data_IF_494612332737
#
_entry.id   IF_494612332737
#
_cell.length_a   1.000
_cell.length_b   1.000
_cell.length_c   1.000
_cell.angle_alpha   90.00
_cell.angle_beta   90.00
_cell.angle_gamma   90.00
#
_symmetry.space_group_name_H-M   'P 1'
#
loop_
_entity.id
_entity.type
_entity.pdbx_description
1 polymer ?
#
# COMPACT_ATOMS: atom_id res chain seq x y z
N UNK A 1 -68.32 -32.56 35.42
CA UNK A 1 -67.22 -31.94 35.30
C UNK A 1 -67.18 -30.75 35.69
N UNK A 2 -65.86 -30.10 35.73
CA UNK A 2 -65.01 -29.40 36.39
C UNK A 2 -65.64 -27.97 35.90
N UNK A 3 -66.43 -27.04 37.14
CA UNK A 3 -65.56 -26.19 38.08
C UNK A 3 -65.70 -24.97 37.64
N UNK A 4 -65.86 -23.72 38.57
CA UNK A 4 -66.30 -22.67 38.10
C UNK A 4 -64.96 -21.36 38.51
N UNK A 5 -65.21 -20.34 38.05
CA UNK A 5 -64.42 -19.00 38.78
C UNK A 5 -63.06 -18.75 38.78
N UNK A 6 -63.01 -17.51 38.29
CA UNK A 6 -61.66 -17.13 38.35
C UNK A 6 -61.48 -16.17 40.37
N UNK A 7 -60.13 -16.25 40.52
CA UNK A 7 -59.71 -14.37 40.72
C UNK A 7 -58.48 -13.68 40.27
N UNK A 8 -58.59 -12.40 39.97
CA UNK A 8 -58.62 -11.54 40.75
C UNK A 8 -56.68 -11.18 40.78
N UNK A 9 -56.28 -10.17 39.58
CA UNK A 9 -55.19 -9.03 39.48
C UNK A 9 -53.93 -8.99 39.89
N UNK A 10 -52.81 -9.21 39.07
CA UNK A 10 -51.91 -8.00 39.37
C UNK A 10 -51.51 -7.07 38.19
N UNK A 11 -51.12 -6.11 38.32
CA UNK A 11 -50.77 -4.51 37.69
C UNK A 11 -49.29 -4.83 37.42
N UNK A 12 -48.45 -4.77 36.19
CA UNK A 12 -47.41 -4.63 36.64
C UNK A 12 -46.91 -4.05 34.66
N UNK A 13 -46.75 -2.54 34.92
CA UNK A 13 -46.29 -1.60 34.65
C UNK A 13 -45.05 -2.31 33.99
N UNK A 14 -44.46 -1.71 32.37
CA UNK A 14 -43.00 -1.98 31.89
C UNK A 14 -43.13 -2.18 30.48
N UNK A 15 -43.21 -1.25 29.83
CA UNK A 15 -42.92 -0.75 28.62
C UNK A 15 -40.79 -1.29 28.52
N UNK A 16 -41.04 -1.58 27.47
CA UNK A 16 -39.35 -1.37 26.71
C UNK A 16 -39.39 -2.14 25.75
N UNK A 17 -39.87 -1.11 24.27
CA UNK A 17 -39.50 -1.74 22.99
C UNK A 17 -38.21 -1.88 23.21
N UNK A 18 -37.69 -3.49 22.56
CA UNK A 18 -36.62 -3.74 22.07
C UNK A 18 -36.14 -3.35 20.55
N UNK A 19 -36.01 -2.34 20.59
CA UNK A 19 -35.45 -1.73 18.70
C UNK A 19 -33.97 -2.17 19.21
N UNK A 20 -34.12 -3.60 18.23
CA UNK A 20 -33.15 -4.28 18.06
C UNK A 20 -32.19 -3.58 16.75
N UNK A 21 -31.28 -2.74 17.35
CA UNK A 21 -30.09 -1.53 16.77
C UNK A 21 -29.57 -2.80 16.04
N UNK A 22 -30.01 -3.07 14.43
CA UNK A 22 -29.29 -3.79 13.53
C UNK A 22 -27.89 -3.54 13.70
N UNK A 23 -27.10 -4.03 14.23
CA UNK A 23 -25.26 -3.48 14.61
C UNK A 23 -25.42 -3.40 12.55
N UNK A 24 -25.14 -1.69 12.19
CA UNK A 24 -24.10 -0.99 11.28
C UNK A 24 -23.31 -1.97 10.40
N UNK A 25 -23.46 -2.72 9.07
CA UNK A 25 -22.11 -3.39 8.64
C UNK A 25 -20.62 -2.46 8.62
N UNK A 26 -19.73 -3.08 9.50
CA UNK A 26 -18.79 -2.37 9.76
C UNK A 26 -18.02 -1.85 7.88
N UNK A 27 -18.26 -0.38 8.05
CA UNK A 27 -17.68 0.21 6.82
C UNK A 27 -16.14 -0.31 6.68
N UNK A 28 -15.69 -1.37 6.18
CA UNK A 28 -14.66 -1.84 6.11
C UNK A 28 -14.14 -0.98 5.00
N UNK A 29 -13.71 0.42 5.48
CA UNK A 29 -13.04 0.91 4.65
C UNK A 29 -12.11 0.10 3.96
N UNK A 30 -12.01 -0.05 2.12
CA UNK A 30 -11.05 -0.71 1.25
C UNK A 30 -10.01 -0.37 1.55
N UNK A 31 -8.65 -0.86 2.18
CA UNK A 31 -7.33 -0.59 2.08
C UNK A 31 -6.87 0.07 0.78
N UNK A 32 -6.87 1.28 0.26
CA UNK A 32 -6.60 1.79 -0.55
C UNK A 32 -5.00 1.25 -1.05
N UNK A 33 -4.46 0.71 -1.18
CA UNK A 33 -3.14 0.78 -1.45
C UNK A 33 -2.11 2.06 -1.92
N UNK A 34 -1.05 1.87 -1.38
CA UNK A 34 -0.03 3.68 -2.24
C UNK A 34 0.06 3.17 -3.10
N UNK A 35 0.33 2.27 -3.74
CA UNK A 35 0.47 1.86 -5.26
C UNK A 35 -0.98 2.69 -6.15
N UNK A 36 -2.05 2.22 -5.54
CA UNK A 36 -2.84 2.42 -6.45
C UNK A 36 -2.90 3.87 -6.05
N UNK A 37 -3.05 4.50 -5.33
CA UNK A 37 -2.67 6.17 -5.13
C UNK A 37 -1.61 7.26 -6.00
N UNK A 38 -0.81 6.35 -5.68
CA UNK A 38 0.52 6.88 -6.41
C UNK A 38 0.10 6.64 -7.82
N UNK A 39 0.00 5.75 -8.75
CA UNK A 39 -0.19 5.43 -9.88
C UNK A 39 -1.77 6.52 -10.57
N UNK A 40 -2.10 6.66 -9.36
CA UNK A 40 -3.47 7.90 -10.04
C UNK A 40 -3.38 9.02 -9.82
N UNK A 41 -1.96 9.40 -8.96
CA UNK A 41 -1.41 10.68 -9.16
C UNK A 41 -2.13 11.54 -7.84
N UNK A 42 -2.43 10.70 -6.96
CA UNK A 42 -3.12 11.12 -5.75
C UNK A 42 -2.29 11.36 -4.61
N UNK A 43 -1.15 10.89 -4.33
CA UNK A 43 -0.03 11.37 -3.71
C UNK A 43 1.17 11.90 -4.31
N UNK A 44 1.36 13.11 -4.27
CA UNK A 44 2.03 13.96 -4.66
C UNK A 44 3.68 14.51 -3.59
N UNK A 45 4.34 14.78 -4.32
CA UNK A 45 5.73 15.03 -3.39
C UNK A 45 5.44 15.58 -2.30
N UNK A 46 4.47 16.26 -2.17
CA UNK A 46 4.55 17.32 -0.52
C UNK A 46 4.20 15.72 0.45
N UNK A 47 5.40 15.85 1.55
CA UNK A 47 5.67 15.00 2.18
C UNK A 47 6.34 14.08 2.71
N UNK A 48 6.75 13.57 0.82
CA UNK A 48 7.81 12.37 0.42
C UNK A 48 9.73 12.74 1.04
N UNK A 49 10.16 12.03 1.49
CA UNK A 49 11.55 12.39 0.90
C UNK A 49 12.37 11.51 -0.32
N UNK A 50 12.41 12.66 -1.11
CA UNK A 50 13.12 11.90 -2.39
C UNK A 50 14.59 11.32 -2.13
N UNK A 51 14.92 10.02 -2.35
CA UNK A 51 15.68 9.34 -2.57
C UNK A 51 17.15 10.29 -3.70
N UNK A 52 17.76 10.75 -3.97
CA UNK A 52 18.18 11.79 -5.19
C UNK A 52 18.35 11.00 -6.50
N UNK A 53 18.62 11.79 -7.27
CA UNK A 53 18.70 11.32 -8.91
C UNK A 53 20.04 10.12 -8.70
N UNK A 54 19.36 8.88 -10.03
CA UNK A 54 20.49 7.91 -10.18
C UNK A 54 20.56 8.02 -11.63
N UNK A 55 21.45 7.26 -12.29
CA UNK A 55 21.62 6.90 -13.83
C UNK A 55 21.60 5.42 -14.04
N UNK A 56 20.96 5.37 -15.09
CA UNK A 56 21.27 3.97 -15.17
C UNK A 56 21.14 4.00 -16.67
N UNK A 57 21.60 3.19 -17.39
CA UNK A 57 21.71 3.15 -19.33
C UNK A 57 22.41 4.60 -19.89
N UNK A 58 22.81 5.75 -18.85
CA UNK A 58 22.67 6.68 -19.50
C UNK A 58 21.20 7.80 -19.30
N UNK A 59 20.59 7.29 -18.73
CA UNK A 59 19.14 7.91 -18.15
C UNK A 59 19.35 8.37 -16.73
N UNK A 60 18.88 9.06 -16.41
CA UNK A 60 18.57 10.07 -15.08
C UNK A 60 17.21 9.28 -14.37
N UNK A 61 16.72 8.91 -13.31
CA UNK A 61 15.64 8.87 -12.96
C UNK A 61 15.57 9.27 -11.32
N UNK A 62 14.38 9.27 -11.06
CA UNK A 62 14.19 9.92 -9.26
C UNK A 62 13.57 8.61 -8.66
N UNK A 63 13.77 8.76 -7.67
CA UNK A 63 13.28 7.43 -6.67
C UNK A 63 12.52 8.92 -5.54
N UNK A 64 11.70 7.82 -5.06
CA UNK A 64 10.96 8.19 -4.02
C UNK A 64 9.96 7.24 -2.94
N UNK A 65 9.91 7.28 -2.21
CA UNK A 65 10.06 6.32 -1.09
C UNK A 65 9.05 6.70 0.18
N UNK A 66 7.76 6.08 0.30
CA UNK A 66 6.59 6.52 0.58
C UNK A 66 6.26 5.41 2.16
N UNK A 67 5.54 6.31 2.88
CA UNK A 67 5.24 5.23 4.30
C UNK A 67 3.75 5.73 4.95
N UNK A 68 2.78 4.38 4.84
CA UNK A 68 1.90 4.50 5.73
C UNK A 68 1.94 3.65 6.93
N UNK A 69 0.68 3.33 7.75
CA UNK A 69 0.96 2.92 9.20
C UNK A 69 1.72 1.02 8.61
N UNK A 70 0.78 0.50 7.73
CA UNK A 70 1.04 -0.79 7.98
C UNK A 70 2.12 -0.94 6.09
N UNK A 71 2.30 -0.10 5.69
CA UNK A 71 3.01 -0.45 4.35
C UNK A 71 3.77 0.40 3.41
N UNK A 72 4.58 0.39 3.02
CA UNK A 72 6.19 1.37 2.16
C UNK A 72 5.76 1.05 0.55
N UNK A 73 5.85 1.77 0.09
CA UNK A 73 6.00 1.96 -1.44
C UNK A 73 7.22 2.65 -1.74
N UNK A 74 8.14 2.21 -3.13
CA UNK A 74 8.92 2.81 -3.45
C UNK A 74 8.57 3.79 -5.34
N UNK A 75 8.40 4.90 -5.60
CA UNK A 75 8.68 4.79 -6.96
C UNK A 75 9.71 5.39 -8.12
N UNK A 76 9.93 4.71 -9.00
CA UNK A 76 11.27 5.32 -9.57
C UNK A 76 10.08 5.76 -10.87
N UNK A 77 10.86 7.64 -11.35
CA UNK A 77 10.13 7.84 -12.12
C UNK A 77 11.37 8.14 -13.52
N UNK A 78 11.02 7.71 -14.47
CA UNK A 78 11.93 8.37 -15.44
C UNK A 78 11.43 9.33 -16.82
N UNK A 79 12.17 10.02 -17.04
CA UNK A 79 12.08 10.73 -18.61
C UNK A 79 12.02 10.04 -19.49
N UNK A 80 10.75 9.78 -20.37
CA UNK A 80 10.48 9.04 -21.42
C UNK A 80 9.88 7.55 -21.37
N UNK A 81 10.32 6.62 -22.07
CA UNK A 81 10.08 5.42 -21.96
C UNK A 81 11.26 4.56 -20.53
N UNK A 82 10.54 3.53 -19.83
CA UNK A 82 11.90 2.74 -18.83
C UNK A 82 12.95 2.10 -19.89
N UNK A 83 14.64 2.96 -19.01
CA UNK A 83 15.62 2.26 -20.10
C UNK A 83 15.82 0.58 -19.32
N UNK A 84 15.06 0.38 -18.51
CA UNK A 84 14.74 -1.14 -18.34
C UNK A 84 15.40 -2.01 -19.63
N UNK A 85 15.98 -3.07 -19.45
CA UNK A 85 15.91 -3.91 -21.01
C UNK A 85 15.04 -5.05 -21.19
N UNK A 86 14.36 -4.92 -20.35
CA UNK A 86 12.97 -5.97 -20.21
C UNK A 86 11.41 -5.05 -18.86
N UNK A 87 10.47 -6.29 -18.90
CA UNK A 87 9.22 -5.78 -18.18
C UNK A 87 9.85 -6.04 -16.75
N UNK A 88 9.10 -5.53 -15.94
CA UNK A 88 9.82 -5.79 -14.26
C UNK A 88 8.00 -6.80 -14.30
N UNK A 89 9.04 -8.25 -13.67
CA UNK A 89 8.03 -8.91 -13.39
C UNK A 89 7.69 -9.26 -12.00
N UNK A 90 9.11 -9.07 -11.07
CA UNK A 90 9.39 -8.86 -9.86
C UNK A 90 9.94 -8.18 -9.34
N UNK A 91 9.89 -8.04 -8.33
CA UNK A 91 10.20 -6.99 -7.51
C UNK A 91 10.84 -7.32 -5.90
N UNK A 92 12.19 -7.44 -5.62
CA UNK A 92 11.68 -7.44 -3.93
C UNK A 92 12.77 -6.39 -3.53
N UNK A 93 12.43 -5.84 -1.96
CA UNK A 93 13.14 -5.19 -1.22
C UNK A 93 13.96 -5.65 0.40
N UNK A 94 14.72 -5.55 -0.02
CA UNK A 94 15.71 -6.54 1.04
C UNK A 94 16.22 -5.71 2.34
N UNK A 95 15.86 -5.84 3.18
CA UNK A 95 15.97 -4.60 4.75
C UNK A 95 17.56 -5.03 5.29
N UNK A 96 17.76 -4.44 6.56
CA UNK A 96 18.88 -4.48 7.28
C UNK A 96 18.70 -6.41 7.69
N UNK A 97 19.67 -6.86 7.99
CA UNK A 97 20.15 -8.53 8.49
C UNK A 97 19.45 -9.25 7.00
N UNK A 98 19.65 -9.02 5.42
CA UNK A 98 18.70 -9.97 4.65
C UNK A 98 17.24 -9.92 5.15
N UNK A 99 16.63 -9.39 5.49
CA UNK A 99 15.19 -9.66 5.94
C UNK A 99 14.36 -9.01 4.78
N UNK A 100 13.51 -9.81 3.88
CA UNK A 100 13.18 -9.52 2.90
C UNK A 100 11.21 -8.40 3.28
N UNK A 101 10.95 -7.63 2.68
CA UNK A 101 9.74 -7.09 2.99
C UNK A 101 8.74 -7.93 1.91
N UNK A 102 7.41 -8.23 2.35
CA UNK A 102 6.34 -8.82 1.64
C UNK A 102 6.08 -8.08 0.55
N UNK A 103 6.11 -8.35 -0.78
CA UNK A 103 5.81 -7.08 -1.71
C UNK A 103 4.46 -7.81 -2.21
N UNK A 104 3.89 -6.43 -2.29
CA UNK A 104 2.18 -6.45 -2.12
C UNK A 104 1.76 -6.53 -3.59
N UNK A 105 2.70 -5.43 -4.65
CA UNK A 105 1.98 -5.14 -5.93
C UNK A 105 3.57 -4.59 -6.76
N UNK A 106 3.70 -4.45 -7.64
CA UNK A 106 4.80 -4.21 -8.69
C UNK A 106 3.92 -3.07 -9.79
N UNK A 107 3.79 -1.81 -10.36
CA UNK A 107 2.88 -1.38 -11.35
C UNK A 107 4.25 -0.92 -11.89
N UNK A 108 3.94 -1.05 -13.87
CA UNK A 108 4.56 0.09 -14.21
C UNK A 108 3.10 1.14 -15.14
N UNK A 109 3.67 1.72 -15.04
CA UNK A 109 2.67 3.37 -15.71
C UNK A 109 3.59 3.77 -16.87
N UNK A 110 3.08 3.98 -18.37
CA UNK A 110 3.57 4.00 -19.02
C UNK A 110 3.98 5.88 -19.10
N UNK A 111 4.63 6.49 -20.07
CA UNK A 111 4.57 7.73 -20.02
C UNK A 111 3.19 9.01 -20.12
N UNK A 112 3.21 9.35 -19.16
CA UNK A 112 1.60 10.34 -19.58
C UNK A 112 1.91 11.50 -20.64
N UNK A 113 1.21 11.64 -21.51
CA UNK A 113 1.40 12.69 -22.55
C UNK A 113 1.61 13.79 -22.02
N UNK A 114 1.17 14.32 -20.72
CA UNK A 114 1.10 15.89 -20.14
C UNK A 114 2.80 16.12 -19.66
N UNK A 115 3.28 15.06 -18.70
CA UNK A 115 4.44 15.17 -17.83
C UNK A 115 5.93 14.31 -18.77
N UNK A 116 5.66 13.53 -19.42
CA UNK A 116 6.21 12.46 -20.19
C UNK A 116 7.09 11.25 -19.54
N UNK A 117 6.55 11.34 -18.45
CA UNK A 117 7.27 10.73 -17.07
C UNK A 117 6.63 8.79 -17.13
N UNK A 118 7.15 8.05 -17.34
CA UNK A 118 7.36 6.88 -16.98
C UNK A 118 7.03 6.31 -15.48
N UNK A 119 6.68 5.56 -14.76
CA UNK A 119 7.01 5.15 -13.37
C UNK A 119 6.73 3.98 -13.14
N UNK A 120 7.97 3.52 -12.09
CA UNK A 120 7.64 1.64 -11.71
C UNK A 120 7.50 1.78 -10.42
N UNK A 121 6.46 1.61 -9.64
CA UNK A 121 5.65 1.53 -8.60
C UNK A 121 5.94 0.44 -7.21
N UNK A 122 6.54 0.13 -6.65
CA UNK A 122 6.25 -0.90 -5.62
C UNK A 122 6.15 -0.96 -4.46
N UNK A 123 5.00 -1.94 -3.67
CA UNK A 123 4.45 -1.31 -2.50
C UNK A 123 4.74 -2.93 -1.81
N UNK A 124 4.91 -2.86 -0.69
CA UNK A 124 5.75 -3.62 0.43
C UNK A 124 4.66 -3.40 1.87
N UNK A 125 4.28 -4.88 2.56
CA UNK A 125 3.70 -4.90 4.06
C UNK A 125 5.28 -4.33 4.71
N UNK A 126 4.95 -3.71 5.41
CA UNK A 126 5.97 -3.07 6.31
C UNK A 126 5.51 -2.49 7.93
N UNK A 127 5.71 -3.16 9.01
CA UNK A 127 4.93 -2.50 10.44
C UNK A 127 5.88 -1.67 10.36
N UNK A 128 5.43 -0.47 11.34
CA UNK A 128 6.99 0.46 11.99
C UNK A 128 7.96 0.20 12.21
N UNK A 129 8.52 -0.58 13.02
CA UNK A 129 9.87 -1.27 13.27
C UNK A 129 10.24 -1.95 11.82
N UNK A 130 9.91 -2.40 10.93
CA UNK A 130 10.10 -3.40 9.81
C UNK A 130 10.57 -2.27 8.71
N UNK A 131 9.89 -0.83 8.52
CA UNK A 131 10.12 -0.14 7.50
C UNK A 131 11.75 1.17 8.12
N UNK A 132 11.91 0.24 9.21
CA UNK A 132 13.32 1.15 9.62
C UNK A 132 14.74 0.61 9.01
N UNK A 133 15.47 1.65 8.54
CA UNK A 133 16.67 1.19 8.15
C UNK A 133 17.45 1.10 6.73
N UNK A 134 18.01 0.85 6.28
CA UNK A 134 18.25 1.01 4.59
C UNK A 134 17.83 -0.25 3.85
N UNK A 135 17.39 -0.48 2.73
CA UNK A 135 16.76 -1.03 1.57
C UNK A 135 17.75 -1.14 0.62
N UNK A 136 17.75 -2.54 -0.32
CA UNK A 136 17.89 -2.95 -1.10
C UNK A 136 16.82 -2.90 -2.49
N UNK A 137 16.55 -2.29 -3.07
CA UNK A 137 15.58 -2.76 -3.76
C UNK A 137 15.83 -3.76 -5.10
N UNK A 138 15.34 -4.57 -5.86
CA UNK A 138 16.05 -5.28 -6.85
C UNK A 138 14.49 -5.76 -7.82
N UNK A 139 14.59 -5.44 -9.20
CA UNK A 139 13.58 -6.01 -10.03
C UNK A 139 14.41 -7.15 -10.98
N UNK A 140 13.54 -7.66 -11.02
CA UNK A 140 13.84 -9.51 -12.15
C UNK A 140 12.87 -9.17 -13.31
N UNK A 141 12.99 -9.76 -14.50
CA UNK A 141 11.65 -10.17 -15.51
C UNK A 141 11.37 -11.28 -15.00
N UNK A 142 10.50 -12.04 -15.99
CA UNK A 142 9.58 -13.67 -15.62
C UNK A 142 10.85 -14.47 -15.37
N UNK A 143 11.82 -14.87 -16.12
CA UNK A 143 12.58 -15.72 -16.19
C UNK A 143 13.96 -15.45 -14.93
N UNK A 144 13.38 -14.19 -13.76
CA UNK A 144 14.52 -14.10 -13.02
C UNK A 144 16.14 -13.16 -13.30
N UNK A 145 15.66 -12.78 -14.56
CA UNK A 145 17.09 -12.14 -14.87
C UNK A 145 17.06 -10.76 -14.34
N UNK A 146 17.84 -10.47 -13.68
CA UNK A 146 18.07 -9.06 -13.08
C UNK A 146 18.07 -7.67 -14.03
N UNK A 147 17.34 -6.52 -13.98
CA UNK A 147 16.98 -5.67 -14.20
C UNK A 147 17.78 -4.31 -13.74
N UNK A 148 17.44 -4.34 -12.73
CA UNK A 148 17.96 -3.03 -11.77
C UNK A 148 18.41 -3.66 -10.52
N UNK A 149 19.26 -3.49 -9.99
CA UNK A 149 19.97 -3.07 -7.85
C UNK A 149 19.61 -1.59 -8.18
N UNK A 150 19.04 -1.49 -6.47
CA UNK A 150 18.99 -0.07 -6.47
C UNK A 150 19.35 -0.36 -4.66
N UNK A 151 20.78 -0.34 -4.34
CA UNK A 151 20.92 0.14 -3.17
C UNK A 151 20.58 1.18 -2.38
N UNK A 152 19.71 1.89 -1.30
CA UNK A 152 20.02 3.09 -0.16
C UNK A 152 18.71 3.44 -0.34
N UNK A 153 17.83 2.37 -0.23
CA UNK A 153 16.56 2.92 -0.35
C UNK A 153 15.53 3.23 1.39
N UNK A 154 15.04 4.16 1.10
CA UNK A 154 14.88 4.41 2.71
C UNK A 154 13.57 5.20 3.12
N UNK A 155 12.45 4.60 4.19
CA UNK A 155 11.75 5.20 4.45
C UNK A 155 11.17 6.28 4.86
N UNK A 156 10.48 7.34 5.36
CA UNK A 156 9.59 8.49 5.94
C UNK A 156 9.80 7.83 7.19
N UNK A 157 9.54 8.60 8.07
CA UNK A 157 9.36 8.22 9.45
C UNK A 157 8.07 8.73 9.88
N UNK A 158 6.81 8.15 9.98
CA UNK A 158 5.55 8.30 10.51
C UNK A 158 5.91 8.63 12.14
#
# INVERSE_FOLDING_TARGET
>A
MLLFLLPFLAAADGGVSADAATPLPEQVCPDVGLAAMLSKKFLDQRGVKPLGLKELAGAEFQVRSFRSALRVAVQLEFSGPTPLSGKVARASLMGPNHQPLRIVEVIEVAPDPEDGIARIIVEAEAQPREARGVFTLEFQDAEGTRLLVLPGVRFPSI
#
